data_IF_433559458171
#
_entry.id   IF_433559458171
#
_cell.length_a   1.000
_cell.length_b   1.000
_cell.length_c   1.000
_cell.angle_alpha   90.00
_cell.angle_beta   90.00
_cell.angle_gamma   90.00
#
_symmetry.space_group_name_H-M   'P 1'
#
loop_
_entity.id
_entity.type
_entity.pdbx_description
1 polymer ?
#
# COMPACT_ATOMS: atom_id res chain seq x y z
N UNK A 1 25.58 42.66 61.64
CA UNK A 1 26.63 42.30 60.56
C UNK A 1 25.86 40.88 60.49
N UNK A 2 25.29 40.75 59.59
CA UNK A 2 25.03 39.03 58.79
C UNK A 2 23.37 39.61 58.46
N UNK A 3 23.54 39.92 56.95
CA UNK A 3 22.11 39.52 56.32
C UNK A 3 22.78 39.30 54.60
N UNK A 4 23.23 38.09 54.33
CA UNK A 4 23.79 37.81 53.22
C UNK A 4 23.41 36.00 52.87
N UNK A 5 22.35 35.38 52.44
CA UNK A 5 22.81 33.89 52.34
C UNK A 5 21.15 33.19 52.00
N UNK A 6 19.77 34.22 51.91
CA UNK A 6 19.07 33.29 51.67
C UNK A 6 18.78 33.31 49.76
N UNK A 7 19.43 33.63 48.74
CA UNK A 7 19.17 34.03 47.43
C UNK A 7 19.52 33.29 46.86
N UNK A 8 20.43 32.46 46.97
CA UNK A 8 20.99 31.72 45.65
C UNK A 8 20.43 30.24 46.12
N UNK A 9 19.68 29.85 46.98
CA UNK A 9 19.06 28.00 46.99
C UNK A 9 17.75 28.00 46.04
N UNK A 10 17.13 29.48 45.86
CA UNK A 10 15.49 29.69 45.35
C UNK A 10 15.54 29.56 43.97
N UNK A 11 16.75 30.08 43.40
CA UNK A 11 16.80 30.43 41.91
C UNK A 11 17.33 28.74 41.64
N UNK A 12 18.31 27.76 41.73
CA UNK A 12 18.73 26.76 41.71
C UNK A 12 17.46 25.23 41.79
N UNK A 13 16.53 25.98 42.46
CA UNK A 13 15.35 24.69 42.57
C UNK A 13 14.24 24.92 41.84
N UNK A 14 14.50 25.86 41.23
CA UNK A 14 13.12 26.70 40.14
C UNK A 14 13.66 26.67 38.88
N UNK A 15 15.20 26.47 38.31
CA UNK A 15 15.60 26.56 37.38
C UNK A 15 15.67 24.60 36.46
N UNK A 16 15.60 23.10 38.08
CA UNK A 16 15.55 22.47 38.15
C UNK A 16 14.21 21.82 37.72
N UNK A 17 12.84 22.52 38.47
CA UNK A 17 11.92 22.17 37.50
C UNK A 17 11.20 22.64 36.31
N UNK A 18 11.55 23.42 36.33
CA UNK A 18 11.65 23.91 34.61
C UNK A 18 12.38 22.90 33.53
N UNK A 19 13.69 22.07 33.87
CA UNK A 19 14.06 21.47 33.58
C UNK A 19 13.70 20.21 33.16
N UNK A 20 13.14 19.72 34.02
CA UNK A 20 12.21 18.33 34.21
C UNK A 20 10.76 18.60 33.75
N UNK A 21 10.21 19.61 33.89
CA UNK A 21 9.13 19.97 33.03
C UNK A 21 9.40 19.76 30.97
N UNK A 22 10.21 20.70 31.15
CA UNK A 22 10.96 20.31 29.30
C UNK A 22 10.97 19.00 29.11
N UNK A 23 11.74 18.23 29.64
CA UNK A 23 12.17 16.73 29.28
C UNK A 23 10.88 15.98 29.27
N UNK A 24 9.80 16.05 30.13
CA UNK A 24 8.57 15.48 30.27
C UNK A 24 7.67 15.89 29.13
N UNK A 25 7.85 17.24 28.72
CA UNK A 25 7.23 17.19 27.30
C UNK A 25 7.54 16.75 26.15
N UNK A 26 9.38 16.97 26.08
CA UNK A 26 9.81 16.62 24.69
C UNK A 26 9.70 15.14 24.67
N UNK A 27 9.58 14.45 26.10
CA UNK A 27 9.29 12.92 25.94
C UNK A 27 7.63 12.58 25.73
N UNK A 28 7.23 13.45 26.01
CA UNK A 28 5.16 13.14 25.61
C UNK A 28 4.84 13.40 24.05
N UNK A 29 6.18 14.97 23.55
CA UNK A 29 5.88 15.08 22.12
C UNK A 29 6.67 14.26 21.09
N UNK A 30 7.37 13.62 21.88
CA UNK A 30 8.11 12.36 20.82
C UNK A 30 7.45 11.01 21.01
N UNK A 31 6.85 10.95 22.20
CA UNK A 31 5.51 9.49 22.24
C UNK A 31 4.08 9.79 21.03
N UNK A 32 3.73 11.06 21.30
CA UNK A 32 2.41 11.37 20.38
C UNK A 32 3.02 11.51 18.70
N UNK A 33 4.21 11.80 18.51
CA UNK A 33 4.88 11.77 17.14
C UNK A 33 4.92 10.58 16.95
N UNK A 34 5.28 9.34 17.38
CA UNK A 34 5.76 8.11 17.14
C UNK A 34 4.34 7.30 17.08
N UNK A 35 3.02 7.73 18.04
CA UNK A 35 2.23 7.22 17.58
C UNK A 35 1.02 7.41 16.33
N UNK A 36 1.21 9.42 16.05
CA UNK A 36 0.84 9.32 14.78
C UNK A 36 1.73 9.21 13.20
N UNK A 37 2.79 8.43 13.51
CA UNK A 37 2.93 8.10 12.46
C UNK A 37 2.72 7.52 11.38
N UNK A 38 2.05 6.32 11.54
CA UNK A 38 2.03 5.16 10.56
C UNK A 38 0.31 6.14 10.18
N UNK A 39 -0.44 6.85 10.58
CA UNK A 39 -1.61 7.53 10.24
C UNK A 39 -1.18 8.59 9.35
N UNK A 40 -0.23 9.07 9.80
CA UNK A 40 0.71 10.51 8.42
C UNK A 40 0.99 9.99 7.44
N UNK A 41 1.78 9.08 7.65
CA UNK A 41 2.43 8.36 6.58
C UNK A 41 1.70 7.63 5.60
N UNK A 42 0.64 6.29 5.88
CA UNK A 42 0.27 5.97 5.27
C UNK A 42 -0.68 7.58 4.36
N UNK A 43 -1.68 8.25 5.04
CA UNK A 43 -2.06 9.27 4.44
C UNK A 43 -1.28 10.15 3.17
N UNK A 44 0.60 10.61 3.64
CA UNK A 44 0.74 10.99 2.76
C UNK A 44 1.56 10.02 1.18
N UNK A 45 1.42 8.77 1.43
CA UNK A 45 1.68 7.65 0.60
C UNK A 45 0.78 7.26 0.09
N UNK A 46 -0.71 7.05 0.14
CA UNK A 46 -1.87 7.73 -0.39
C UNK A 46 -2.08 8.90 -1.39
N UNK A 47 -1.80 9.88 -0.76
CA UNK A 47 -1.48 11.26 -1.92
C UNK A 47 -0.68 11.23 -3.04
N UNK A 48 0.09 10.62 -2.83
CA UNK A 48 1.43 10.13 -3.49
C UNK A 48 0.80 9.00 -4.73
N UNK A 49 0.19 8.56 -4.50
CA UNK A 49 -0.62 6.74 -5.18
C UNK A 49 -1.59 7.78 -5.89
N UNK A 50 -2.46 8.33 -5.26
CA UNK A 50 -3.41 9.01 -5.93
C UNK A 50 -3.01 10.43 -7.24
N UNK A 51 -2.21 10.63 -7.27
CA UNK A 51 -1.02 11.91 -7.63
C UNK A 51 -0.50 10.63 -9.07
N UNK A 52 0.03 9.68 -8.39
CA UNK A 52 0.64 9.14 -9.58
C UNK A 52 -0.59 8.10 -10.83
N UNK A 53 -1.38 8.25 -10.19
CA UNK A 53 -2.73 7.32 -11.01
C UNK A 53 -3.03 8.04 -11.95
N UNK A 54 -3.52 9.56 -11.28
CA UNK A 54 -4.07 10.81 -12.11
C UNK A 54 -3.45 11.34 -13.10
N UNK A 55 -1.69 11.35 -12.94
CA UNK A 55 -0.82 11.52 -14.18
C UNK A 55 -0.80 10.17 -15.03
N UNK A 56 -0.78 9.25 -14.86
CA UNK A 56 -1.16 8.46 -15.56
C UNK A 56 -2.08 8.13 -16.95
N UNK A 57 -3.48 8.36 -15.85
CA UNK A 57 -4.65 8.41 -16.68
C UNK A 57 -4.81 10.08 -17.71
N UNK A 58 -3.87 10.87 -16.80
CA UNK A 58 -3.97 11.82 -17.83
C UNK A 58 -2.81 11.49 -19.04
N UNK A 59 -2.03 10.97 -18.72
CA UNK A 59 -1.15 10.65 -20.04
C UNK A 59 -1.67 9.60 -20.95
N UNK A 60 -2.82 8.40 -20.34
CA UNK A 60 -3.56 7.67 -21.02
C UNK A 60 -4.53 8.61 -22.71
N UNK A 61 -5.21 9.18 -21.45
CA UNK A 61 -5.83 10.42 -22.39
C UNK A 61 -5.70 10.83 -23.43
N UNK A 62 -4.31 11.48 -23.43
CA UNK A 62 -3.08 11.99 -24.38
C UNK A 62 -2.84 11.12 -25.51
N UNK A 63 -2.55 10.08 -25.49
CA UNK A 63 -2.37 8.98 -26.45
C UNK A 63 -3.17 9.14 -27.80
N UNK A 64 -2.44 8.93 -28.71
CA UNK A 64 -3.45 9.32 -30.39
C UNK A 64 -3.50 7.38 -30.23
N UNK A 65 -4.90 6.73 -31.06
CA UNK A 65 -4.99 5.41 -31.24
C UNK A 65 -3.75 4.75 -31.62
N UNK A 66 -2.99 5.07 -32.76
CA UNK A 66 -1.92 4.42 -32.89
C UNK A 66 -0.84 3.99 -32.07
N UNK A 67 -0.56 4.66 -31.24
CA UNK A 67 0.59 4.27 -30.28
C UNK A 67 -0.52 3.90 -29.26
N UNK A 68 -1.24 3.73 -28.88
CA UNK A 68 -2.64 3.29 -27.90
C UNK A 68 -2.46 1.38 -28.51
N UNK A 69 -2.77 1.22 -29.55
CA UNK A 69 -3.01 -0.04 -30.65
C UNK A 69 -1.50 -1.09 -30.22
N UNK A 70 -0.24 -0.03 -30.57
CA UNK A 70 0.52 -0.28 -30.93
C UNK A 70 1.32 -1.02 -29.33
N UNK A 71 1.19 -0.04 -28.55
CA UNK A 71 1.50 -0.26 -26.93
C UNK A 71 1.18 -1.92 -26.42
N UNK A 72 -0.55 -1.58 -27.10
CA UNK A 72 -1.30 -2.69 -26.19
C UNK A 72 -1.01 -4.72 -26.95
N UNK A 73 -0.74 -4.21 -28.35
CA UNK A 73 -0.65 -5.25 -29.59
C UNK A 73 1.23 -5.98 -28.78
N UNK A 74 2.35 -4.74 -28.48
CA UNK A 74 3.18 -5.62 -28.02
C UNK A 74 3.40 -6.10 -26.64
N UNK A 75 2.21 -5.32 -25.59
CA UNK A 75 2.25 -6.19 -24.29
C UNK A 75 1.50 -7.64 -24.75
N UNK A 76 0.30 -7.76 -25.36
CA UNK A 76 -0.06 -8.75 -25.86
C UNK A 76 1.01 -9.75 -26.62
N UNK A 77 1.60 -9.30 -27.56
CA UNK A 77 3.12 -10.02 -28.10
C UNK A 77 3.82 -10.76 -27.07
N UNK A 78 4.50 -9.77 -26.48
CA UNK A 78 5.07 -10.72 -25.23
C UNK A 78 4.53 -11.56 -24.40
N UNK A 79 3.48 -11.12 -23.63
CA UNK A 79 2.46 -12.58 -23.21
C UNK A 79 2.56 -13.64 -23.91
N UNK A 80 2.66 -13.74 -24.97
CA UNK A 80 2.36 -14.99 -26.42
C UNK A 80 3.99 -15.45 -25.97
N UNK A 81 4.98 -15.32 -25.94
CA UNK A 81 6.28 -15.88 -25.51
C UNK A 81 6.45 -17.01 -24.83
N UNK A 82 6.87 -18.34 -25.96
CA UNK A 82 6.79 -19.49 -24.78
C UNK A 82 8.04 -19.46 -23.66
N UNK A 83 8.29 -18.33 -22.89
CA UNK A 83 9.40 -18.32 -21.89
C UNK A 83 8.18 -17.56 -20.65
N UNK A 84 7.28 -16.89 -21.15
CA UNK A 84 6.67 -15.86 -20.07
C UNK A 84 6.19 -17.72 -19.14
N UNK A 85 5.61 -17.40 -17.91
CA UNK A 85 4.82 -17.50 -16.96
C UNK A 85 5.24 -18.92 -16.47
N UNK A 86 6.80 -19.22 -16.72
CA UNK A 86 7.29 -20.31 -15.82
C UNK A 86 7.68 -19.68 -14.58
N UNK A 87 6.93 -19.63 -13.77
CA UNK A 87 6.95 -19.22 -12.28
C UNK A 87 8.48 -19.60 -11.90
N UNK A 88 9.12 -18.62 -11.21
CA UNK A 88 10.51 -18.50 -10.88
C UNK A 88 11.78 -18.39 -12.34
N UNK A 89 10.88 -18.44 -13.15
CA UNK A 89 12.01 -17.79 -14.73
C UNK A 89 12.87 -16.32 -14.51
N UNK A 90 14.08 -16.58 -14.40
CA UNK A 90 14.80 -14.83 -14.49
C UNK A 90 14.94 -14.25 -15.51
N UNK A 91 14.88 -13.44 -15.97
CA UNK A 91 14.81 -13.00 -17.47
C UNK A 91 16.42 -12.44 -17.74
N UNK A 92 17.00 -12.57 -18.66
CA UNK A 92 18.30 -12.21 -19.08
C UNK A 92 18.38 -10.10 -19.20
N UNK A 93 19.35 -10.02 -19.55
CA UNK A 93 19.45 -8.70 -19.01
C UNK A 93 18.94 -8.06 -20.97
N UNK A 94 18.72 -8.51 -21.76
CA UNK A 94 17.97 -7.81 -23.12
C UNK A 94 16.57 -8.70 -23.05
N UNK A 95 15.82 -9.47 -22.16
CA UNK A 95 14.47 -9.77 -21.81
C UNK A 95 14.54 -8.86 -21.05
N UNK A 96 14.74 -8.23 -19.58
CA UNK A 96 14.93 -7.15 -18.70
C UNK A 96 14.06 -6.24 -19.44
N UNK A 97 15.38 -5.82 -20.42
CA UNK A 97 14.90 -4.44 -21.03
C UNK A 97 13.90 -4.35 -21.53
N UNK A 98 13.47 -5.25 -22.57
CA UNK A 98 12.39 -5.43 -23.30
C UNK A 98 11.14 -5.46 -22.56
N UNK A 99 10.71 -5.85 -21.27
CA UNK A 99 9.80 -6.22 -20.24
C UNK A 99 9.75 -4.34 -19.67
N UNK A 100 10.43 -3.65 -19.13
CA UNK A 100 10.55 -1.99 -18.70
C UNK A 100 10.07 -1.63 -19.41
N UNK A 101 10.44 -2.09 -21.03
CA UNK A 101 10.00 -1.03 -22.11
C UNK A 101 8.76 -0.87 -22.32
N UNK A 102 8.01 -1.95 -21.85
CA UNK A 102 6.57 -2.28 -22.13
C UNK A 102 5.62 -1.68 -21.07
N UNK A 103 4.08 -0.60 -21.61
CA UNK A 103 3.75 -0.02 -21.03
C UNK A 103 3.93 0.97 -20.35
N UNK A 104 5.27 0.98 -20.05
CA UNK A 104 6.09 2.37 -19.39
C UNK A 104 5.60 3.76 -20.35
N UNK A 105 4.50 4.23 -20.40
CA UNK A 105 3.80 5.85 -21.02
C UNK A 105 4.74 6.78 -20.56
N UNK A 106 5.01 7.06 -19.66
CA UNK A 106 5.46 8.13 -18.38
C UNK A 106 6.84 8.21 -18.01
N UNK A 107 7.60 7.14 -18.74
CA UNK A 107 9.20 7.12 -17.65
C UNK A 107 9.52 6.61 -16.32
N UNK A 108 8.01 6.32 -15.90
CA UNK A 108 8.38 6.17 -14.42
C UNK A 108 8.06 4.54 -14.20
N UNK A 109 8.06 4.01 -14.78
CA UNK A 109 7.92 2.57 -14.66
C UNK A 109 6.40 1.70 -14.39
N UNK A 110 5.44 3.21 -14.17
CA UNK A 110 3.86 2.48 -14.10
C UNK A 110 3.36 2.01 -15.29
N UNK A 111 2.50 0.83 -15.52
CA UNK A 111 2.34 -0.11 -16.07
C UNK A 111 0.41 0.07 -15.91
N UNK A 112 0.01 0.78 -14.94
CA UNK A 112 -1.17 0.71 -14.62
C UNK A 112 -1.66 1.16 -13.26
N UNK A 113 -3.05 0.65 -12.53
CA UNK A 113 -3.55 0.77 -11.72
C UNK A 113 -3.92 -0.55 -11.23
N UNK A 114 -4.14 -0.81 -9.58
CA UNK A 114 -5.27 -1.63 -9.23
C UNK A 114 -6.20 -0.74 -8.08
N UNK A 115 -7.61 -1.35 -8.36
CA UNK A 115 -8.72 -1.09 -7.35
C UNK A 115 -8.91 -2.12 -6.86
N UNK A 116 -9.29 -1.95 -5.63
CA UNK A 116 -10.05 -2.98 -4.45
C UNK A 116 -11.12 -2.60 -3.78
N UNK A 117 -12.08 -2.33 -3.90
CA UNK A 117 -13.25 -1.75 -3.60
C UNK A 117 -13.41 -1.95 -2.14
N UNK A 118 -13.67 -3.27 -2.05
CA UNK A 118 -14.06 -4.10 -0.52
C UNK A 118 -13.59 -3.34 0.51
N UNK A 119 -11.97 -3.56 0.10
CA UNK A 119 -10.95 -3.21 0.87
C UNK A 119 -10.19 -1.69 0.84
N UNK A 120 -10.73 -1.31 0.14
CA UNK A 120 -10.54 0.22 0.07
C UNK A 120 -8.65 -0.02 -0.21
N UNK A 121 -8.50 -0.50 -1.84
CA UNK A 121 -7.18 -0.06 -2.23
C UNK A 121 -7.06 0.36 -3.88
N UNK A 122 -6.68 1.34 -4.03
CA UNK A 122 -6.54 2.18 -5.10
C UNK A 122 -4.81 2.55 -5.47
N UNK A 123 -4.27 1.41 -5.74
CA UNK A 123 -2.79 1.46 -5.64
C UNK A 123 -1.87 1.69 -7.24
N UNK A 124 -0.94 2.54 -7.84
CA UNK A 124 -0.42 1.94 -9.08
C UNK A 124 0.25 1.02 -8.98
N UNK A 125 0.64 0.23 -10.38
CA UNK A 125 0.95 -1.04 -10.81
C UNK A 125 2.50 -0.49 -11.08
N UNK A 126 3.66 -1.25 -10.98
CA UNK A 126 5.02 -0.85 -11.10
C UNK A 126 5.56 -2.07 -12.12
N UNK A 127 6.44 -1.70 -12.51
CA UNK A 127 7.60 -2.78 -13.32
C UNK A 127 8.39 -3.11 -12.07
N UNK A 128 8.91 -4.66 -11.57
CA UNK A 128 9.33 -5.23 -10.71
C UNK A 128 8.90 -5.65 -9.26
N UNK A 129 9.65 -5.65 -8.46
CA UNK A 129 9.41 -6.21 -7.28
C UNK A 129 10.60 -5.68 -6.25
N UNK A 130 11.27 -4.93 -6.73
CA UNK A 130 12.61 -4.18 -5.71
C UNK A 130 12.00 -3.52 -4.81
N UNK A 131 12.24 -3.53 -3.31
CA UNK A 131 12.07 -3.09 -2.45
C UNK A 131 11.24 -1.27 -2.29
N UNK A 132 12.47 -0.61 -3.26
CA UNK A 132 11.95 0.60 -3.34
C UNK A 132 10.44 0.72 -3.99
N UNK A 133 9.84 0.12 -4.54
CA UNK A 133 8.52 -0.21 -5.21
C UNK A 133 7.43 -0.66 -4.21
N UNK A 134 8.24 -1.67 -3.70
CA UNK A 134 7.18 -2.60 -2.64
C UNK A 134 6.61 -1.56 -1.69
N UNK A 135 7.73 -0.43 -1.30
CA UNK A 135 7.37 0.33 0.03
C UNK A 135 6.06 1.68 -0.11
N UNK A 136 5.61 1.66 -1.73
CA UNK A 136 4.66 2.75 -2.03
C UNK A 136 3.68 2.22 -2.92
N UNK A 137 3.52 0.87 -3.58
CA UNK A 137 3.10 0.51 -4.51
C UNK A 137 2.91 -0.88 -4.52
N UNK A 138 2.37 -1.70 -5.33
CA UNK A 138 2.24 -2.91 -6.28
C UNK A 138 2.86 -2.97 -6.63
N UNK A 139 3.88 -3.82 -6.99
CA UNK A 139 5.06 -4.38 -8.21
C UNK A 139 4.57 -5.67 -8.74
N UNK A 140 5.03 -5.53 -10.18
CA UNK A 140 4.28 -6.66 -11.43
C UNK A 140 5.94 -7.74 -11.34
N UNK A 141 5.54 -9.27 -10.81
CA UNK A 141 6.70 -10.18 -11.13
C UNK A 141 6.65 -10.29 -12.30
N UNK A 142 8.02 -9.87 -12.94
CA UNK A 142 8.40 -9.65 -14.68
C UNK A 142 9.05 -11.13 -14.84
N UNK A 143 8.89 -12.08 -14.60
CA UNK A 143 8.48 -13.84 -15.21
C UNK A 143 6.74 -13.92 -15.42
N UNK A 144 6.37 -12.85 -14.90
CA UNK A 144 4.55 -13.71 -15.22
C UNK A 144 3.88 -12.69 -16.48
N UNK A 145 2.67 -13.04 -16.87
CA UNK A 145 2.04 -12.21 -17.70
C UNK A 145 2.14 -10.73 -17.56
N UNK A 146 2.31 -9.88 -18.11
CA UNK A 146 1.66 -8.16 -18.08
C UNK A 146 0.39 -8.14 -18.26
N UNK A 147 -0.28 -7.53 -17.50
CA UNK A 147 -1.47 -7.04 -16.77
C UNK A 147 -2.61 -6.54 -18.17
N UNK A 148 -1.91 -6.80 -19.25
CA UNK A 148 -3.61 -6.71 -20.17
C UNK A 148 -4.05 -7.74 -20.58
N UNK A 149 -4.33 -9.13 -19.69
CA UNK A 149 -4.99 -10.06 -19.88
C UNK A 149 -5.04 -11.05 -21.51
N UNK A 150 -6.32 -12.15 -21.49
CA UNK A 150 -6.06 -12.60 -22.81
C UNK A 150 -6.08 -14.13 -22.21
N UNK A 151 -6.24 -15.04 -23.03
CA UNK A 151 -6.93 -16.36 -22.78
C UNK A 151 -5.39 -17.28 -23.00
N UNK A 152 -5.11 -17.99 -21.82
CA UNK A 152 -3.32 -18.22 -21.56
C UNK A 152 -2.95 -17.48 -21.03
N UNK A 153 -3.31 -16.53 -19.85
CA UNK A 153 -2.16 -15.35 -19.35
C UNK A 153 -2.45 -15.17 -17.52
N UNK A 154 -1.32 -15.42 -17.01
CA UNK A 154 -1.54 -15.29 -15.79
C UNK A 154 -0.54 -14.37 -14.91
N UNK A 155 -1.00 -13.26 -14.77
CA UNK A 155 -0.80 -11.92 -14.08
C UNK A 155 -0.33 -12.24 -12.75
N UNK A 156 0.77 -12.06 -12.32
CA UNK A 156 0.92 -12.29 -10.83
C UNK A 156 1.64 -10.46 -10.38
N UNK A 157 1.01 -10.25 -9.16
CA UNK A 157 1.35 -8.91 -8.48
C UNK A 157 1.50 -8.69 -6.94
N UNK A 158 2.78 -8.48 -6.22
CA UNK A 158 3.41 -8.33 -5.61
C UNK A 158 2.88 -6.96 -4.49
N UNK A 159 2.75 -7.36 -3.63
CA UNK A 159 2.41 -5.97 -2.73
C UNK A 159 2.76 -6.17 -1.28
N UNK A 160 3.61 -5.00 -0.22
CA UNK A 160 3.96 -5.29 1.59
C UNK A 160 2.79 -5.25 2.02
N UNK A 161 2.68 -6.20 2.94
CA UNK A 161 1.77 -6.33 4.19
C UNK A 161 2.12 -5.91 5.39
N UNK A 162 1.80 -4.96 6.09
CA UNK A 162 1.93 -4.51 7.43
C UNK A 162 3.25 -3.59 7.81
N UNK A 163 3.24 -2.94 6.42
CA UNK A 163 4.12 -1.54 6.58
C UNK A 163 3.63 -0.47 7.45
N UNK A 164 4.48 0.34 8.32
CA UNK A 164 3.89 1.68 9.51
C UNK A 164 3.99 2.51 8.13
N UNK A 165 4.40 2.78 7.28
CA UNK A 165 4.46 3.59 6.15
C UNK A 165 3.00 3.68 5.45
N UNK A 166 2.81 2.66 4.96
CA UNK A 166 1.90 2.55 3.81
C UNK A 166 0.46 0.94 4.16
N UNK A 167 -0.43 1.02 3.66
CA UNK A 167 -1.58 -0.04 4.16
C UNK A 167 -1.19 -0.68 3.05
N UNK A 168 -1.13 -0.71 1.88
CA UNK A 168 -1.00 -1.45 0.56
C UNK A 168 -1.89 -2.59 0.36
N UNK A 169 -1.35 -3.93 0.23
CA UNK A 169 -2.19 -5.09 0.45
C UNK A 169 -2.32 -5.33 2.10
N UNK A 170 -2.33 -4.72 2.52
CA UNK A 170 -2.53 -4.97 4.62
C UNK A 170 -3.73 -6.07 4.56
N UNK A 171 -4.53 -5.37 3.82
CA UNK A 171 -6.08 -6.19 4.00
C UNK A 171 -6.44 -7.27 3.35
N UNK A 172 -5.50 -7.73 2.17
CA UNK A 172 -5.97 -8.57 1.43
C UNK A 172 -6.60 -9.96 1.90
N UNK A 173 -6.11 -10.17 2.99
CA UNK A 173 -6.71 -11.34 3.85
C UNK A 173 -8.41 -11.17 4.02
N UNK A 174 -9.05 -10.23 3.73
CA UNK A 174 -10.59 -9.57 4.03
C UNK A 174 -11.24 -10.13 2.56
N UNK A 175 -10.49 -10.65 1.60
CA UNK A 175 -11.39 -11.09 0.52
C UNK A 175 -11.52 -12.35 0.84
N UNK A 176 -12.83 -12.55 0.09
CA UNK A 176 -13.24 -13.69 -0.31
C UNK A 176 -13.86 -14.37 -1.36
N UNK A 177 -13.72 -15.44 -1.75
CA UNK A 177 -14.29 -16.29 -3.14
C UNK A 177 -15.44 -15.18 -3.71
N UNK A 178 -15.73 -14.76 -4.57
CA UNK A 178 -16.60 -13.92 -5.18
C UNK A 178 -16.56 -12.47 -5.23
N UNK A 179 -15.12 -12.05 -4.42
CA UNK A 179 -14.70 -10.84 -4.45
C UNK A 179 -14.20 -10.31 -5.57
N UNK A 180 -14.30 -9.15 -6.17
CA UNK A 180 -13.53 -8.44 -7.30
C UNK A 180 -12.74 -7.27 -7.27
N UNK A 181 -12.18 -7.70 -7.94
CA UNK A 181 -10.46 -6.54 -8.12
C UNK A 181 -10.34 -5.97 -9.66
N UNK A 182 -10.21 -5.09 -10.01
CA UNK A 182 -10.16 -4.10 -11.13
C UNK A 182 -8.79 -3.88 -11.53
N UNK A 183 -8.06 -4.31 -12.73
CA UNK A 183 -7.13 -3.56 -13.01
C UNK A 183 -6.78 -2.27 -14.11
N UNK A 184 -6.69 -1.56 -14.23
CA UNK A 184 -6.86 -0.79 -15.29
C UNK A 184 -5.32 -0.38 -16.15
N UNK A 185 -5.43 -0.23 -16.73
CA UNK A 185 -4.11 -0.19 -18.31
C UNK A 185 -4.40 -0.02 -19.45
N UNK A 186 -3.79 0.93 -19.33
CA UNK A 186 -4.03 2.09 -20.98
C UNK A 186 -5.34 2.38 -20.59
N UNK A 187 -6.71 2.61 -21.82
CA UNK A 187 -7.95 2.62 -21.34
C UNK A 187 -8.85 1.27 -21.21
N UNK A 188 -7.75 -0.12 -20.66
CA UNK A 188 -8.50 -1.18 -21.07
C UNK A 188 -8.93 -1.37 -19.06
N UNK A 189 -10.32 -2.05 -18.60
CA UNK A 189 -10.67 -2.28 -17.58
C UNK A 189 -10.87 -3.83 -17.72
N UNK A 190 -10.00 -4.18 -16.86
CA UNK A 190 -9.92 -5.40 -16.86
C UNK A 190 -10.54 -6.22 -15.08
N UNK A 191 -11.88 -6.45 -15.06
CA UNK A 191 -12.29 -6.84 -13.46
C UNK A 191 -11.78 -8.59 -13.66
N UNK A 192 -11.91 -8.85 -12.39
CA UNK A 192 -11.04 -10.47 -12.20
C UNK A 192 -12.04 -10.32 -10.64
N UNK A 193 -13.13 -11.80 -10.71
CA UNK A 193 -13.54 -12.05 -9.80
C UNK A 193 -12.72 -13.39 -9.03
N UNK A 194 -12.23 -13.03 -7.54
CA UNK A 194 -12.16 -14.11 -6.80
C UNK A 194 -12.13 -15.48 -7.02
N UNK A 195 -11.52 -16.24 -7.03
CA UNK A 195 -11.54 -17.69 -7.33
C UNK A 195 -10.89 -18.63 -6.51
N UNK A 196 -9.62 -18.45 -5.97
CA UNK A 196 -8.91 -19.11 -5.12
C UNK A 196 -8.43 -17.88 -4.24
N UNK A 197 -8.06 -18.92 -3.16
CA UNK A 197 -7.15 -18.16 -1.66
C UNK A 197 -6.03 -18.88 -1.38
N UNK A 198 -4.62 -19.07 -1.43
CA UNK A 198 -4.05 -20.21 -0.72
C UNK A 198 -2.69 -19.45 -0.07
N UNK A 199 -2.33 -20.20 0.78
CA UNK A 199 -1.43 -19.15 1.95
C UNK A 199 -0.10 -20.54 1.81
N UNK A 200 0.81 -20.29 1.00
CA UNK A 200 1.70 -21.35 0.40
C UNK A 200 3.51 -20.48 1.21
N UNK A 201 4.13 -21.86 0.77
CA UNK A 201 5.72 -21.18 1.11
C UNK A 201 6.12 -20.08 -0.11
N UNK A 202 7.55 -19.65 0.64
CA UNK A 202 7.95 -18.07 -0.24
C UNK A 202 8.20 -18.99 -1.63
N UNK A 203 9.00 -19.89 -1.69
CA UNK A 203 9.68 -20.46 -2.48
C UNK A 203 8.17 -21.09 -3.40
N UNK A 204 6.92 -21.64 -2.91
CA UNK A 204 5.91 -21.98 -4.17
C UNK A 204 5.57 -21.46 -4.94
N UNK A 205 5.62 -21.63 -6.37
CA UNK A 205 5.11 -20.85 -7.40
C UNK A 205 4.58 -21.77 -7.96
N UNK A 206 4.01 -22.91 -7.57
CA UNK A 206 3.09 -23.94 -8.30
C UNK A 206 1.44 -23.37 -9.19
N UNK A 207 1.28 -22.18 -7.91
CA UNK A 207 -0.15 -22.19 -7.69
C UNK A 207 -0.07 -20.84 -8.85
N UNK A 208 1.24 -19.87 -9.42
CA UNK A 208 1.24 -19.25 -10.25
C UNK A 208 1.46 -19.49 -11.60
N UNK A 209 1.23 -20.41 -12.09
CA UNK A 209 1.85 -21.28 -13.56
C UNK A 209 0.23 -20.60 -14.38
N UNK A 210 0.59 -20.34 -15.83
CA UNK A 210 -0.18 -20.37 -16.75
C UNK A 210 -1.40 -21.44 -16.91
N UNK A 211 -2.45 -21.38 -16.73
CA UNK A 211 -3.04 -22.55 -17.13
C UNK A 211 -4.01 -21.95 -18.54
N UNK A 212 -3.68 -22.98 -19.53
CA UNK A 212 -4.21 -23.24 -21.12
C UNK A 212 -5.36 -22.07 -21.11
N UNK A 213 -6.46 -21.41 -21.84
CA UNK A 213 -7.55 -20.76 -22.14
C UNK A 213 -7.73 -19.78 -21.03
N UNK A 214 -7.15 -19.62 -19.63
CA UNK A 214 -7.88 -18.90 -18.80
C UNK A 214 -6.70 -17.35 -18.69
N UNK A 215 -7.41 -16.68 -18.20
CA UNK A 215 -7.34 -15.25 -18.13
C UNK A 215 -6.98 -15.38 -16.45
N UNK A 216 -6.10 -15.53 -15.80
CA UNK A 216 -5.63 -15.01 -14.46
C UNK A 216 -5.20 -14.40 -13.94
N UNK A 217 -5.64 -13.29 -13.02
CA UNK A 217 -4.67 -12.47 -12.22
C UNK A 217 -4.07 -12.97 -10.22
N UNK A 218 -3.43 -12.89 -10.20
CA UNK A 218 -3.06 -13.54 -8.63
C UNK A 218 -2.30 -12.30 -8.00
N UNK A 219 -2.99 -11.74 -6.67
CA UNK A 219 -2.31 -10.65 -5.74
C UNK A 219 -1.39 -11.35 -4.97
N UNK A 220 -0.49 -11.24 -4.42
CA UNK A 220 0.66 -11.81 -3.73
C UNK A 220 0.99 -11.19 -2.44
N UNK A 221 0.75 -11.29 -1.01
CA UNK A 221 0.78 -10.72 0.27
C UNK A 221 1.84 -11.91 1.22
N UNK A 222 2.81 -11.15 2.45
CA UNK A 222 2.90 -11.51 3.20
C UNK A 222 1.89 -12.09 4.20
N UNK A 223 2.38 -13.58 4.76
CA UNK A 223 1.18 -13.77 5.92
C UNK A 223 2.38 -14.78 6.94
N UNK A 224 1.73 -15.17 8.06
CA UNK A 224 0.61 -14.39 8.99
C UNK A 224 1.26 -12.51 9.12
N UNK A 225 0.70 -11.58 9.24
CA UNK A 225 1.23 -10.15 9.55
C UNK A 225 1.96 -9.88 10.90
N UNK A 226 3.01 -9.51 10.20
CA UNK A 226 4.17 -9.12 10.90
C UNK A 226 5.13 -10.73 11.49
N UNK A 227 4.51 -11.76 10.92
CA UNK A 227 5.65 -12.44 10.94
C UNK A 227 6.19 -12.93 9.48
N UNK A 228 5.36 -13.16 8.58
CA UNK A 228 5.98 -12.92 6.87
C UNK A 228 6.73 -14.48 6.52
N UNK A 229 5.95 -15.39 7.28
CA UNK A 229 7.13 -16.90 7.11
C UNK A 229 6.43 -17.46 5.45
N UNK A 230 5.17 -17.05 5.34
CA UNK A 230 4.26 -17.97 4.36
C UNK A 230 3.61 -16.04 2.79
N UNK A 231 3.15 -16.88 1.81
CA UNK A 231 2.73 -15.59 1.14
C UNK A 231 1.15 -16.47 1.05
N UNK A 232 0.31 -15.39 1.04
CA UNK A 232 -1.17 -15.22 0.82
C UNK A 232 -1.18 -14.89 -0.66
N UNK A 233 -1.76 -15.93 -1.34
CA UNK A 233 -2.03 -15.62 -2.67
C UNK A 233 -3.55 -15.87 -2.79
N UNK A 234 -4.16 -14.73 -3.53
CA UNK A 234 -5.41 -14.37 -3.65
C UNK A 234 -5.96 -14.31 -5.56
N UNK A 235 -6.24 -15.36 -5.76
CA UNK A 235 -6.34 -15.40 -7.73
C UNK A 235 -7.78 -15.09 -8.21
N UNK A 236 -7.59 -14.21 -9.01
CA UNK A 236 -9.26 -14.07 -9.83
C UNK A 236 -9.11 -14.70 -11.56
N UNK A 237 -10.10 -15.00 -11.64
CA UNK A 237 -10.24 -15.01 -13.08
C UNK A 237 -10.96 -13.95 -13.90
N UNK A 238 -10.91 -13.80 -14.99
CA UNK A 238 -11.37 -12.43 -15.66
C UNK A 238 -13.25 -12.79 -15.74
N UNK A 239 -13.79 -11.86 -15.55
CA UNK A 239 -14.99 -11.58 -15.85
C UNK A 239 -15.28 -10.49 -16.65
N UNK A 240 -16.66 -10.19 -17.16
CA UNK A 240 -17.22 -9.27 -18.18
C UNK A 240 -17.15 -8.24 -17.15
N UNK A 241 -16.94 -6.56 -17.82
CA UNK A 241 -17.01 -5.30 -16.77
C UNK A 241 -18.21 -5.66 -16.34
N UNK A 242 -19.38 -5.59 -17.05
CA UNK A 242 -21.17 -5.50 -16.57
C UNK A 242 -21.71 -6.12 -15.33
N UNK A 243 -20.71 -7.03 -15.19
CA UNK A 243 -21.03 -8.00 -14.58
C UNK A 243 -20.47 -7.04 -12.69
N UNK A 244 -19.66 -6.60 -13.10
CA UNK A 244 -19.00 -5.44 -12.04
C UNK A 244 -19.86 -4.44 -11.63
N UNK A 245 -20.55 -4.00 -12.44
CA UNK A 245 -21.18 -2.83 -12.72
C UNK A 245 -22.55 -3.50 -11.69
N UNK A 246 -23.11 -4.43 -12.08
CA UNK A 246 -24.68 -4.97 -11.60
C UNK A 246 -24.76 -5.47 -10.21
N UNK A 247 -23.59 -5.83 -9.58
CA UNK A 247 -22.88 -6.20 -8.64
C UNK A 247 -22.70 -5.16 -7.76
N UNK A 248 -23.65 -3.50 -7.68
CA UNK A 248 -23.28 -2.48 -6.98
C UNK A 248 -23.94 -3.18 -5.34
N UNK A 249 -22.94 -3.48 -4.35
CA UNK A 249 -23.18 -4.20 -3.46
C UNK A 249 -23.65 -2.72 -2.94
N UNK A 250 -25.09 -2.83 -1.93
CA UNK A 250 -25.48 -1.80 -1.06
C UNK A 250 -24.25 -1.91 0.03
N UNK A 251 -23.30 -0.94 0.29
CA UNK A 251 -21.74 -0.88 0.48
C UNK A 251 -22.76 -0.37 1.61
N UNK A 252 -22.91 -1.16 2.90
CA UNK A 252 -23.13 -1.10 3.83
C UNK A 252 -22.28 0.28 4.49
N UNK A 253 -23.14 1.31 4.83
CA UNK A 253 -22.73 2.24 5.53
C UNK A 253 -21.53 2.44 6.70
N UNK A 254 -21.45 1.06 7.31
CA UNK A 254 -20.85 0.50 8.39
C UNK A 254 -19.04 1.45 7.90
N UNK A 255 -18.79 2.25 7.97
CA UNK A 255 -17.51 3.00 7.93
C UNK A 255 -16.36 2.08 9.05
N UNK A 256 -16.55 1.14 8.99
CA UNK A 256 -15.04 0.57 9.36
C UNK A 256 -14.44 1.23 10.07
N UNK A 257 -14.32 1.43 11.41
CA UNK A 257 -13.20 2.58 12.18
C UNK A 257 -12.07 1.64 12.29
N UNK A 258 -10.55 1.97 11.39
CA UNK A 258 -9.73 1.50 12.18
C UNK A 258 -9.09 1.91 13.42
N UNK A 259 -8.86 0.57 14.06
CA UNK A 259 -8.26 1.16 15.58
C UNK A 259 -7.06 1.78 15.53
N UNK A 260 -6.39 2.03 14.12
CA UNK A 260 -4.88 2.53 14.24
C UNK A 260 -5.34 3.69 13.59
N UNK A 261 -6.88 4.49 13.47
CA UNK A 261 -7.49 5.79 13.45
C UNK A 261 -7.93 6.51 14.53
N UNK A 262 -8.34 5.46 15.67
CA UNK A 262 -9.58 5.89 16.77
C UNK A 262 -8.13 5.98 17.27
N UNK A 263 -7.34 5.42 17.59
CA UNK A 263 -6.49 5.16 18.97
C UNK A 263 -5.78 6.64 19.03
N UNK A 264 -4.89 7.29 17.93
CA UNK A 264 -4.68 8.59 18.56
C UNK A 264 -5.25 9.62 18.07
N UNK A 265 -6.77 9.34 18.18
CA UNK A 265 -8.48 10.36 18.48
C UNK A 265 -8.72 10.64 19.33
N UNK A 266 -8.11 9.15 20.38
CA UNK A 266 -8.84 9.38 21.75
C UNK A 266 -7.94 9.72 22.52
N UNK A 267 -6.20 9.19 22.27
CA UNK A 267 -5.11 9.53 22.58
C UNK A 267 -4.96 11.17 23.13
N UNK A 268 -5.20 11.71 21.81
CA UNK A 268 -4.84 13.42 21.70
C UNK A 268 -5.76 13.98 22.99
N UNK A 269 -6.76 14.24 22.66
CA UNK A 269 -7.41 15.17 24.05
C UNK A 269 -6.99 14.58 25.64
N UNK A 270 -6.73 12.87 26.20
CA UNK A 270 -5.96 12.90 27.39
C UNK A 270 -4.39 13.33 27.69
N UNK A 271 -3.88 13.05 26.36
CA UNK A 271 -2.48 13.80 26.11
C UNK A 271 -2.54 15.25 26.48
N UNK A 272 -3.31 15.77 26.04
CA UNK A 272 -3.78 17.44 26.00
C UNK A 272 -4.00 17.64 27.42
N UNK A 273 -4.62 17.13 28.02
CA UNK A 273 -5.39 16.98 29.50
C UNK A 273 -3.88 17.55 30.32
N UNK A 274 -3.61 15.71 29.93
CA UNK A 274 -1.64 15.75 30.78
C UNK A 274 -1.35 16.65 30.54
N UNK A 275 -1.17 17.43 29.55
CA UNK A 275 -0.07 18.63 29.54
C UNK A 275 -0.67 19.22 30.27
N UNK A 276 -1.95 19.94 29.93
CA UNK A 276 -2.40 21.06 30.80
C UNK A 276 -2.61 20.98 32.19
N UNK A 277 -2.97 19.58 33.03
CA UNK A 277 -2.26 19.58 34.30
C UNK A 277 -1.05 19.50 34.51
N UNK A 278 0.20 19.15 34.02
CA UNK A 278 1.67 19.60 33.79
C UNK A 278 1.98 20.93 34.54
N UNK A 279 1.10 21.38 32.77
CA UNK A 279 1.38 23.33 33.15
C UNK A 279 1.02 24.01 33.87
N UNK A 280 -0.09 23.79 34.49
CA UNK A 280 -0.64 24.63 35.38
C UNK A 280 0.34 24.55 36.88
N UNK A 281 0.24 25.94 37.34
CA UNK A 281 1.21 26.20 38.82
C UNK A 281 0.32 25.55 39.73
N UNK A 282 1.05 24.72 40.12
CA UNK A 282 0.93 24.01 41.53
C UNK A 282 0.33 24.90 42.41
N UNK A 283 -0.53 25.18 43.06
CA UNK A 283 -0.65 26.01 43.78
C UNK A 283 -0.08 25.53 45.22
N UNK A 284 0.86 26.66 45.78
CA UNK A 284 1.28 25.92 46.86
C UNK A 284 0.44 26.30 48.00
N UNK A 285 -0.09 25.36 48.66
CA UNK A 285 -0.89 25.52 49.80
C UNK A 285 0.18 26.21 51.37
N UNK A 286 -0.47 27.24 51.42
CA UNK A 286 0.18 27.97 52.53
C UNK A 286 -0.92 27.33 53.72
N UNK A 287 -0.38 26.41 54.61
CA UNK A 287 -0.38 26.64 55.86
C UNK A 287 0.53 26.93 56.75
#
# INVERSE_FOLDING_TARGET
MALSGCSSKESSVMGKKHGTTIILILMLLAGLSLLLYPSFSNYWNSFHATRAIAGYAEKTASLDKAEYDAMLQAAHTYNQSEARGRGGYVLDEEEMKEYQSLLDMTGTGIMGYIEIDSIGVSLPIYHGTEDSILQIAVGHLEWSSLPVGGAGTHCVMSGHRGLPSAKLFTNLDYLVEGDTFVLRVLDEVLTYEVDQILIVEPDDVSALQIVPEQDLCTLVTCTPYGINSHRLLVRGHRVENEIASSLVRVTSDAVQIEPVLVAPVLAMPVLLLLLILLLLPKKSGRK
#
